data_IF_131477107819
#
_entry.id   IF_131477107819
#
_cell.length_a   1.000
_cell.length_b   1.000
_cell.length_c   1.000
_cell.angle_alpha   90.00
_cell.angle_beta   90.00
_cell.angle_gamma   90.00
#
_symmetry.space_group_name_H-M   'P 1'
#
loop_
_entity.id
_entity.type
_entity.pdbx_description
1 polymer ?
#
# COMPACT_ATOMS: atom_id res chain seq x y z
N UNK A 1 16.77 -14.70 20.15
CA UNK A 1 16.79 -12.97 19.38
C UNK A 1 15.29 -13.17 18.58
N UNK A 2 14.32 -12.69 19.15
CA UNK A 2 13.02 -12.33 18.46
C UNK A 2 13.31 -11.63 17.65
N UNK A 3 12.56 -12.09 16.22
CA UNK A 3 12.71 -11.28 14.73
C UNK A 3 11.48 -10.28 15.04
N UNK A 4 12.14 -8.93 14.86
CA UNK A 4 11.15 -7.84 14.80
C UNK A 4 10.42 -8.35 13.47
N UNK A 5 9.03 -8.05 13.69
CA UNK A 5 7.72 -8.37 12.63
C UNK A 5 8.38 -6.82 11.81
N UNK A 6 8.10 -7.29 10.65
CA UNK A 6 7.80 -6.07 9.26
C UNK A 6 6.57 -6.06 9.06
N UNK A 7 5.55 -6.49 9.37
CA UNK A 7 4.27 -6.05 9.66
C UNK A 7 3.22 -6.15 10.83
N UNK A 8 2.34 -5.66 11.25
CA UNK A 8 2.02 -4.93 12.32
C UNK A 8 0.67 -6.06 12.28
N UNK A 9 0.41 -7.20 11.67
CA UNK A 9 -0.38 -8.42 11.51
C UNK A 9 -0.08 -9.41 12.01
N UNK A 10 1.37 -9.84 11.42
CA UNK A 10 1.67 -11.30 10.86
C UNK A 10 3.06 -10.91 11.84
N UNK A 11 3.28 -11.88 12.60
CA UNK A 11 4.30 -12.36 13.29
C UNK A 11 5.43 -13.45 12.14
N UNK A 12 6.68 -13.10 12.16
CA UNK A 12 7.67 -13.48 11.31
C UNK A 12 7.30 -15.46 11.32
N UNK A 13 7.91 -15.67 12.15
CA UNK A 13 6.79 -17.47 12.30
C UNK A 13 5.31 -18.06 12.12
N UNK A 14 4.35 -16.61 11.30
CA UNK A 14 3.03 -16.87 10.58
C UNK A 14 3.47 -16.84 9.38
N UNK A 15 4.66 -16.16 8.36
CA UNK A 15 4.76 -15.97 7.41
C UNK A 15 4.50 -17.14 6.34
N UNK A 16 4.61 -17.99 6.84
CA UNK A 16 5.09 -19.77 6.37
C UNK A 16 3.34 -20.35 5.97
N UNK A 17 3.21 -20.06 6.88
CA UNK A 17 1.14 -20.11 6.86
C UNK A 17 0.50 -19.09 6.18
N UNK A 18 0.84 -17.72 6.07
CA UNK A 18 0.15 -16.63 5.28
C UNK A 18 0.74 -17.34 3.62
N UNK A 19 2.31 -17.61 3.04
CA UNK A 19 2.54 -17.77 2.31
C UNK A 19 1.73 -19.22 1.26
N UNK A 20 1.55 -19.71 2.58
CA UNK A 20 0.59 -21.03 1.95
C UNK A 20 -0.66 -21.11 1.52
N UNK A 21 -1.21 -20.14 2.38
CA UNK A 21 -2.40 -19.35 2.06
C UNK A 21 -2.76 -18.85 1.01
N UNK A 22 -1.87 -17.91 0.63
CA UNK A 22 -1.79 -16.96 -0.57
C UNK A 22 -1.39 -18.11 -2.17
N UNK A 23 -0.90 -19.15 -1.69
CA UNK A 23 -0.29 -19.89 -2.80
C UNK A 23 -1.60 -21.12 -3.13
N UNK A 24 -2.70 -21.59 -2.03
CA UNK A 24 -3.70 -21.98 -2.06
C UNK A 24 -5.21 -20.94 -3.28
N UNK A 25 -4.85 -20.14 -2.95
CA UNK A 25 -5.54 -18.92 -3.46
C UNK A 25 -5.40 -18.48 -4.37
N UNK A 26 -3.88 -18.65 -5.05
CA UNK A 26 -3.12 -18.18 -6.19
C UNK A 26 -2.98 -16.48 -6.21
N UNK A 27 -2.81 -16.52 -5.03
CA UNK A 27 -2.36 -14.54 -5.08
C UNK A 27 -0.73 -14.87 -4.61
N UNK A 28 -0.55 -13.70 -5.05
CA UNK A 28 0.75 -12.99 -4.58
C UNK A 28 0.72 -11.76 -3.62
N UNK A 29 1.86 -11.92 -2.80
CA UNK A 29 1.36 -10.86 -1.94
C UNK A 29 2.95 -9.93 -1.73
N UNK A 30 3.20 -8.70 -1.99
CA UNK A 30 4.53 -7.86 -2.54
C UNK A 30 4.51 -7.26 -1.38
N UNK A 31 5.64 -7.39 -0.39
CA UNK A 31 5.61 -6.42 1.15
C UNK A 31 7.11 -5.38 0.66
N UNK A 32 7.01 -4.67 -0.01
CA UNK A 32 8.13 -3.08 -0.11
C UNK A 32 7.99 -2.57 1.58
N UNK A 33 9.12 -2.62 2.11
CA UNK A 33 9.90 -2.38 3.15
C UNK A 33 10.80 -1.31 3.37
N UNK A 34 10.27 -0.48 4.65
CA UNK A 34 10.90 0.89 4.74
C UNK A 34 12.60 0.56 4.64
N UNK A 35 13.27 1.33 4.26
CA UNK A 35 14.80 1.21 3.92
C UNK A 35 15.49 1.04 5.41
N UNK A 36 15.09 1.22 6.26
CA UNK A 36 15.26 1.09 7.69
C UNK A 36 15.35 -0.65 8.21
N UNK A 37 14.35 -1.04 7.67
CA UNK A 37 14.03 -2.64 7.91
C UNK A 37 14.98 -3.51 7.89
N UNK A 38 15.23 -4.24 8.83
CA UNK A 38 16.19 -5.47 8.76
C UNK A 38 15.56 -6.91 7.89
N UNK A 39 15.53 -7.50 7.05
CA UNK A 39 14.97 -8.17 6.30
C UNK A 39 15.70 -10.00 6.36
N UNK A 40 17.33 -9.43 6.46
CA UNK A 40 18.25 -10.96 6.79
C UNK A 40 17.87 -11.65 7.23
N UNK A 41 17.23 -11.83 8.22
CA UNK A 41 16.64 -13.68 8.57
C UNK A 41 15.79 -13.65 8.16
N UNK A 42 14.88 -13.11 7.20
CA UNK A 42 13.55 -13.13 6.21
C UNK A 42 13.91 -13.83 5.19
N UNK A 43 15.19 -13.16 4.51
CA UNK A 43 15.69 -13.24 3.46
C UNK A 43 15.85 -14.93 2.98
N UNK A 44 16.31 -15.81 4.22
CA UNK A 44 16.00 -17.07 4.44
C UNK A 44 14.99 -18.04 4.25
N UNK A 45 14.30 -17.30 4.60
CA UNK A 45 12.18 -18.23 4.13
C UNK A 45 12.10 -18.36 2.66
N UNK A 46 12.03 -19.96 2.16
CA UNK A 46 11.64 -20.20 1.15
C UNK A 46 10.22 -19.93 0.72
N UNK A 47 9.48 -18.24 0.39
CA UNK A 47 7.99 -18.01 0.16
C UNK A 47 8.13 -17.51 -1.08
N UNK A 48 7.17 -19.11 -1.63
CA UNK A 48 7.09 -18.60 -3.13
C UNK A 48 5.79 -17.62 -3.48
N UNK A 49 4.79 -17.20 -2.49
CA UNK A 49 3.77 -16.32 -2.55
C UNK A 49 3.84 -15.12 -1.97
N UNK A 50 4.78 -15.11 -0.82
CA UNK A 50 5.06 -13.91 0.13
C UNK A 50 6.58 -13.22 -0.50
N UNK A 51 6.42 -11.91 -0.83
CA UNK A 51 8.02 -11.44 -1.20
C UNK A 51 8.35 -10.10 -0.71
N UNK A 52 8.51 -10.40 -0.26
CA UNK A 52 9.41 -9.07 0.63
C UNK A 52 10.57 -8.61 0.28
N UNK A 53 9.95 -7.27 -0.49
CA UNK A 53 11.33 -6.15 -1.09
C UNK A 53 11.49 -5.62 -0.22
N UNK A 54 13.32 -5.57 0.08
CA UNK A 54 14.27 -4.70 0.41
C UNK A 54 14.27 -3.49 0.04
N UNK A 55 14.44 -2.08 0.39
CA UNK A 55 14.52 -1.12 -0.18
C UNK A 55 16.06 -1.51 -1.30
N UNK A 56 16.74 -1.83 -0.67
CA UNK A 56 18.06 -2.12 -1.50
C UNK A 56 17.86 -3.13 -2.79
N UNK A 57 17.38 -3.86 -2.38
CA UNK A 57 16.93 -4.80 -3.62
C UNK A 57 15.71 -4.04 -4.61
N UNK A 58 15.23 -3.15 -4.41
CA UNK A 58 14.32 -2.62 -5.10
C UNK A 58 15.17 -1.88 -6.43
N UNK A 59 16.12 -0.54 -5.62
CA UNK A 59 17.31 -0.30 -6.07
C UNK A 59 17.98 -1.12 -7.24
N UNK A 60 18.57 -1.66 -6.44
CA UNK A 60 19.65 -2.91 -6.94
C UNK A 60 18.87 -3.09 -8.42
N UNK A 61 17.36 -3.53 -8.52
CA UNK A 61 16.86 -3.91 -9.76
C UNK A 61 16.01 -2.65 -10.63
N UNK A 62 16.84 -1.66 -10.34
CA UNK A 62 16.53 -0.30 -11.12
C UNK A 62 14.63 -0.51 -11.59
N UNK A 63 13.77 -0.51 -10.34
CA UNK A 63 12.57 -0.64 -10.62
C UNK A 63 11.40 0.47 -9.95
N UNK A 64 10.75 0.55 -10.37
CA UNK A 64 9.68 2.16 -10.61
C UNK A 64 8.72 1.71 -9.49
N UNK A 65 8.69 2.50 -8.52
CA UNK A 65 7.16 2.08 -7.40
C UNK A 65 5.84 2.83 -8.25
N UNK A 66 5.56 3.17 -9.22
CA UNK A 66 4.55 3.45 -9.62
C UNK A 66 4.46 2.04 -10.99
N UNK A 67 5.60 1.89 -11.37
CA UNK A 67 5.21 0.84 -12.36
C UNK A 67 5.17 -0.54 -11.66
N UNK A 68 5.57 -0.61 -10.30
CA UNK A 68 5.25 -1.54 -9.75
C UNK A 68 3.81 -1.74 -9.24
N UNK A 69 3.00 -0.99 -8.60
CA UNK A 69 1.90 -0.67 -8.46
C UNK A 69 0.68 -0.44 -9.25
N UNK A 70 1.19 -0.23 -10.39
CA UNK A 70 0.46 -0.62 -11.57
C UNK A 70 -0.05 -1.62 -12.18
N UNK A 71 0.78 -2.62 -11.49
CA UNK A 71 0.51 -3.79 -11.66
C UNK A 71 -0.32 -5.09 -10.74
N UNK A 72 -0.39 -3.92 -10.04
CA UNK A 72 -1.07 -4.88 -8.27
C UNK A 72 -2.51 -4.89 -9.22
N UNK A 73 -3.31 -5.76 -8.24
CA UNK A 73 -4.94 -6.24 -8.41
C UNK A 73 -5.51 -5.19 -7.31
N UNK A 74 -4.68 -4.87 -6.18
CA UNK A 74 -5.25 -4.31 -4.76
C UNK A 74 -4.03 -3.87 -4.28
N UNK A 75 -3.92 -2.64 -3.17
CA UNK A 75 -3.01 -2.04 -2.39
C UNK A 75 -3.82 -2.39 -0.83
N UNK A 76 -2.60 -3.13 0.01
CA UNK A 76 -2.55 -2.42 1.41
C UNK A 76 -1.51 -1.71 1.55
N UNK A 77 -2.16 -0.39 2.59
CA UNK A 77 -1.02 0.53 3.00
C UNK A 77 -1.38 0.90 4.27
N UNK A 78 -0.25 1.58 4.84
CA UNK A 78 -0.86 2.66 6.12
C UNK A 78 -1.08 3.99 5.89
N UNK A 79 -0.45 5.16 6.36
CA UNK A 79 -1.06 6.10 6.02
C UNK A 79 -0.37 7.19 4.79
N UNK A 80 0.76 6.07 4.27
CA UNK A 80 1.46 6.98 2.86
C UNK A 80 0.27 7.07 2.22
N UNK A 81 0.86 8.54 1.34
CA UNK A 81 0.36 8.86 0.47
C UNK A 81 0.29 8.47 -0.87
N UNK A 82 0.87 7.74 -1.04
CA UNK A 82 0.99 6.76 -2.39
C UNK A 82 -0.24 6.00 -2.86
N UNK A 83 -1.43 6.24 -1.52
CA UNK A 83 -2.95 5.70 -2.16
C UNK A 83 -3.53 6.60 -2.80
N UNK A 84 -3.19 8.16 -2.81
CA UNK A 84 -4.37 8.78 -3.54
C UNK A 84 -3.94 8.68 -5.13
N UNK A 85 -2.35 8.64 -5.08
CA UNK A 85 -2.03 8.20 -6.91
C UNK A 85 -2.51 6.65 -7.63
N UNK A 86 -2.42 5.70 -6.35
CA UNK A 86 -3.26 4.34 -6.66
C UNK A 86 -4.79 4.34 -6.99
N UNK A 87 -5.43 5.65 -6.55
CA UNK A 87 -6.82 5.46 -6.61
C UNK A 87 -7.06 5.65 -8.42
N UNK A 88 -6.17 6.31 -9.15
CA UNK A 88 -6.80 7.08 -9.86
C UNK A 88 -6.61 5.13 -11.03
N UNK A 89 -6.48 4.39 -10.24
CA UNK A 89 -6.19 3.04 -11.09
C UNK A 89 -7.75 2.26 -10.61
N UNK A 90 -8.34 2.85 -9.69
CA UNK A 90 -10.10 2.29 -9.00
C UNK A 90 -9.90 1.00 -9.06
N UNK A 91 -8.91 0.87 -8.38
CA UNK A 91 -8.88 -0.38 -7.55
C UNK A 91 -8.88 -0.62 -6.04
N UNK A 92 -9.32 -1.85 -5.41
CA UNK A 92 -9.64 -2.17 -3.97
C UNK A 92 -8.22 -1.82 -3.34
N UNK A 93 -8.59 -0.53 -2.20
CA UNK A 93 -7.78 -0.47 -1.02
C UNK A 93 -7.49 -0.81 0.72
N UNK A 94 -6.83 -1.40 1.11
CA UNK A 94 -7.02 -1.67 2.54
C UNK A 94 -5.64 -0.69 3.31
N UNK A 95 -6.17 0.15 4.38
CA UNK A 95 -5.58 0.49 5.29
C UNK A 95 -5.31 -0.28 6.30
N UNK A 96 -4.23 -0.67 7.09
CA UNK A 96 -3.25 -1.13 8.33
C UNK A 96 -3.93 0.26 9.05
N UNK A 97 -3.96 0.43 10.40
CA UNK A 97 -4.98 0.93 11.54
C UNK A 97 -4.57 0.72 12.79
N UNK A 98 -3.92 0.24 13.07
CA UNK A 98 -3.25 -0.35 14.13
C UNK A 98 -2.44 0.30 15.22
N UNK A 99 -1.87 1.53 14.77
CA UNK A 99 -1.77 2.39 15.43
C UNK A 99 -1.80 4.14 14.97
N UNK A 100 -3.07 4.07 14.97
CA UNK A 100 -3.59 5.28 14.37
C UNK A 100 -3.21 6.36 15.73
N UNK A 101 -3.62 5.96 16.92
CA UNK A 101 -3.59 7.32 18.24
C UNK A 101 -2.30 7.29 18.31
N UNK A 102 -1.07 6.41 17.78
CA UNK A 102 0.28 6.82 17.87
C UNK A 102 0.89 7.81 16.91
N UNK A 103 0.14 7.86 15.77
CA UNK A 103 -0.06 7.89 14.49
C UNK A 103 -0.05 9.88 15.02
N UNK A 104 -1.18 9.48 15.01
CA UNK A 104 -1.89 11.27 15.50
C UNK A 104 -1.20 12.27 16.43
N UNK A 105 -0.85 11.78 17.98
CA UNK A 105 0.22 12.31 18.68
C UNK A 105 2.11 12.76 18.06
N UNK A 106 2.25 11.69 17.66
CA UNK A 106 3.38 11.71 16.72
C UNK A 106 3.90 12.78 15.69
N UNK A 107 3.41 12.33 14.60
CA UNK A 107 3.49 13.02 13.22
C UNK A 107 2.33 14.06 12.71
N UNK A 108 0.89 13.21 13.33
CA UNK A 108 -0.27 13.92 13.13
C UNK A 108 -0.67 13.63 11.57
N UNK A 109 -1.67 14.32 10.79
CA UNK A 109 -2.58 14.08 9.62
C UNK A 109 -2.60 15.47 9.06
N UNK A 110 -1.89 15.90 8.18
CA UNK A 110 -2.30 17.26 6.95
C UNK A 110 -3.95 17.21 7.11
N UNK A 111 -4.53 16.61 7.48
CA UNK A 111 -6.45 16.93 7.36
C UNK A 111 -7.20 16.73 9.22
N UNK A 112 -7.85 17.51 8.79
CA UNK A 112 -8.86 17.37 10.31
C UNK A 112 -9.39 16.12 10.53
N UNK A 113 -9.66 15.18 9.27
CA UNK A 113 -10.27 14.11 9.55
C UNK A 113 -9.72 13.11 8.58
N UNK A 114 -8.76 12.05 8.49
CA UNK A 114 -8.08 12.12 7.65
C UNK A 114 -9.04 10.58 7.05
N UNK A 115 -9.89 9.87 8.18
CA UNK A 115 -10.94 8.99 7.87
C UNK A 115 -11.75 9.40 6.48
N UNK A 116 -12.12 10.34 6.46
CA UNK A 116 -13.27 10.95 5.49
C UNK A 116 -11.99 10.89 3.51
N UNK A 117 -10.71 10.61 4.05
CA UNK A 117 -9.85 10.69 2.84
C UNK A 117 -9.52 9.42 2.53
N UNK A 118 -9.84 8.07 3.41
CA UNK A 118 -8.55 6.85 3.48
C UNK A 118 -10.21 6.03 3.02
N UNK A 119 -10.70 6.12 1.74
CA UNK A 119 -11.65 5.47 1.50
C UNK A 119 -11.35 4.24 0.77
N UNK A 120 -10.94 3.00 2.49
CA UNK A 120 -11.19 1.49 1.92
C UNK A 120 -11.12 0.55 3.32
N UNK A 121 -11.02 -0.67 2.70
CA UNK A 121 -10.57 -1.04 4.36
C UNK A 121 -10.04 -0.81 5.46
N UNK A 122 -10.80 -1.05 6.46
CA UNK A 122 -9.90 -1.00 7.85
C UNK A 122 -9.14 -2.10 8.31
N UNK A 123 -7.95 -2.54 8.17
CA UNK A 123 -7.23 -3.94 8.86
C UNK A 123 -6.57 -3.16 10.16
N UNK A 124 -6.63 -4.08 11.55
CA UNK A 124 -6.53 -4.12 12.44
C UNK A 124 -5.81 -5.79 12.96
N UNK A 125 -6.51 -6.38 12.27
CA UNK A 125 -6.12 -7.56 12.95
C UNK A 125 -6.11 -8.73 11.47
N UNK A 126 -5.75 -9.88 12.21
CA UNK A 126 -5.62 -11.08 10.56
C UNK A 126 -7.06 -11.48 9.90
N UNK A 127 -8.03 -11.37 10.91
CA UNK A 127 -9.23 -11.62 10.26
C UNK A 127 -9.60 -10.83 9.41
N UNK A 128 -9.70 -9.10 9.38
CA UNK A 128 -10.02 -8.53 8.46
C UNK A 128 -8.83 -8.47 7.61
N UNK A 129 -7.68 -8.45 7.51
CA UNK A 129 -6.89 -9.09 6.26
C UNK A 129 -7.19 -10.37 5.38
N UNK A 130 -7.52 -11.68 5.98
CA UNK A 130 -8.19 -12.14 5.70
C UNK A 130 -9.53 -12.03 4.75
N UNK A 131 -10.25 -11.16 5.40
CA UNK A 131 -11.84 -10.80 5.01
C UNK A 131 -11.23 -10.14 3.33
N UNK A 132 -10.14 -9.25 3.71
CA UNK A 132 -10.11 -8.46 2.37
C UNK A 132 -10.27 -8.78 1.09
N UNK A 133 -8.70 -9.84 1.40
CA UNK A 133 -8.08 -11.00 0.70
C UNK A 133 -9.29 -11.88 -0.16
N UNK A 134 -10.06 -12.39 0.73
CA UNK A 134 -11.32 -13.28 0.19
C UNK A 134 -12.47 -12.30 -0.61
N UNK A 135 -12.54 -11.23 -0.45
CA UNK A 135 -13.33 -9.93 -1.18
C UNK A 135 -12.67 -9.94 -2.40
N UNK A 136 -11.30 -9.74 -2.42
CA UNK A 136 -10.17 -9.71 -3.52
C UNK A 136 -10.49 -10.85 -4.58
N UNK A 137 -10.78 -12.19 -4.10
CA UNK A 137 -10.96 -13.23 -4.49
C UNK A 137 -12.31 -13.61 -5.41
N UNK A 138 -13.24 -13.14 -4.63
CA UNK A 138 -14.88 -12.78 -5.11
C UNK A 138 -14.88 -11.75 -5.99
N UNK A 139 -14.36 -11.00 -6.18
CA UNK A 139 -14.51 -9.72 -6.90
C UNK A 139 -15.22 -9.08 -6.38
N UNK A 140 -15.51 -9.20 -5.10
CA UNK A 140 -16.14 -7.66 -4.01
C UNK A 140 -14.90 -6.38 -4.15
N UNK A 141 -15.49 -5.43 -4.29
CA UNK A 141 -15.18 -4.33 -3.32
C UNK A 141 -15.95 -3.42 -2.69
N UNK A 142 -16.39 -3.55 -1.57
CA UNK A 142 -17.37 -2.47 -0.84
C UNK A 142 -16.52 -1.26 -1.23
N UNK A 143 -15.90 -1.03 -0.83
CA UNK A 143 -15.51 0.31 -1.24
C UNK A 143 -15.63 1.26 -2.50
N UNK A 144 -15.66 0.87 -3.39
CA UNK A 144 -15.57 0.94 -4.75
C UNK A 144 -16.17 3.00 -5.21
N UNK A 145 -17.51 2.96 -4.53
CA UNK A 145 -18.02 4.12 -4.51
C UNK A 145 -17.42 4.76 -3.99
N UNK A 146 -17.19 5.11 -2.07
CA UNK A 146 -16.50 5.70 -1.50
C UNK A 146 -15.35 6.31 -2.30
N UNK A 147 -14.39 5.34 -2.40
CA UNK A 147 -13.32 5.13 -3.64
C UNK A 147 -13.29 6.70 -4.31
N UNK A 148 -14.02 6.26 -5.28
CA UNK A 148 -14.18 7.30 -6.70
C UNK A 148 -14.58 8.13 -5.93
N UNK A 149 -15.52 8.42 -4.97
CA UNK A 149 -15.90 10.11 -4.48
C UNK A 149 -14.48 10.63 -4.10
N UNK A 150 -13.72 10.35 -3.75
CA UNK A 150 -12.43 10.67 -3.10
C UNK A 150 -11.61 10.95 -3.96
N UNK A 151 -11.24 10.30 -4.72
CA UNK A 151 -10.41 10.19 -6.01
C UNK A 151 -11.03 11.86 -6.95
N UNK A 152 -12.39 11.84 -6.99
CA UNK A 152 -12.32 13.41 -7.78
C UNK A 152 -11.91 14.33 -6.97
N UNK A 153 -12.55 14.46 -5.23
CA UNK A 153 -11.85 15.50 -4.58
C UNK A 153 -10.43 15.78 -4.74
N UNK A 154 -9.40 14.23 -4.65
CA UNK A 154 -8.00 14.34 -4.34
C UNK A 154 -7.10 14.47 -5.70
N UNK A 155 -7.97 13.96 -6.67
CA UNK A 155 -7.54 14.09 -8.22
C UNK A 155 -8.22 14.67 -9.10
N UNK A 156 -8.53 16.01 -8.79
CA UNK A 156 -9.34 16.56 -9.44
C UNK A 156 -8.69 17.05 -10.97
N UNK A 157 -7.24 16.34 -11.47
CA UNK A 157 -7.25 16.60 -12.68
C UNK A 157 -6.12 15.28 -12.88
N UNK A 158 -6.59 14.67 -13.65
CA UNK A 158 -6.28 12.93 -14.11
C UNK A 158 -5.61 12.88 -15.54
N UNK A 159 -5.75 13.69 -15.79
CA UNK A 159 -5.04 13.81 -17.79
C UNK A 159 -3.57 14.07 -17.64
N UNK A 160 -2.46 14.00 -16.77
CA UNK A 160 -1.16 13.65 -16.71
C UNK A 160 -0.29 15.02 -16.79
N UNK A 161 -1.45 16.15 -16.66
CA UNK A 161 -0.59 17.44 -16.91
C UNK A 161 -0.17 18.08 -15.44
N UNK A 162 -0.15 17.67 -14.42
CA UNK A 162 0.21 18.17 -13.41
C UNK A 162 1.45 18.66 -13.08
N UNK A 163 2.11 18.09 -13.32
CA UNK A 163 3.81 18.78 -13.59
C UNK A 163 3.90 20.33 -14.02
N UNK A 164 3.20 19.99 -15.65
CA UNK A 164 3.43 21.02 -16.15
C UNK A 164 2.50 22.24 -16.07
N UNK A 165 1.65 21.97 -15.35
CA UNK A 165 0.54 23.02 -14.27
C UNK A 165 1.49 23.50 -12.99
N UNK A 166 1.83 22.71 -11.97
CA UNK A 166 2.67 23.07 -11.37
C UNK A 166 3.85 23.95 -11.83
N UNK A 167 4.73 23.60 -12.71
CA UNK A 167 5.70 24.42 -13.50
C UNK A 167 4.99 25.95 -14.06
N UNK A 168 4.18 25.87 -14.30
CA UNK A 168 3.38 27.05 -14.79
C UNK A 168 2.91 28.21 -14.02
N UNK A 169 2.94 27.61 -12.85
CA UNK A 169 2.25 28.18 -11.71
C UNK A 169 3.64 29.00 -10.98
N UNK A 170 4.44 27.94 -10.79
CA UNK A 170 5.98 28.23 -10.39
C UNK A 170 6.38 29.59 -11.42
N UNK A 171 5.96 29.49 -12.44
CA UNK A 171 6.92 30.38 -13.42
C UNK A 171 7.92 30.20 -13.92
N UNK A 172 8.09 28.84 -14.09
CA UNK A 172 9.18 28.05 -14.41
C UNK A 172 8.67 27.61 -16.25
N UNK A 173 9.74 27.72 -17.00
CA UNK A 173 8.91 27.38 -18.39
C UNK A 173 10.43 26.20 -18.68
N UNK A 174 10.21 25.23 -19.54
CA UNK A 174 10.98 24.35 -19.66
C UNK A 174 10.73 24.66 -21.04
N UNK A 175 11.72 24.75 -22.12
CA UNK A 175 12.24 24.70 -23.53
C UNK A 175 11.97 23.79 -23.56
N UNK A 176 11.22 23.34 -24.79
CA UNK A 176 10.76 21.71 -25.49
C UNK A 176 12.14 21.33 -26.56
#
# INVERSE_FOLDING_TARGET
>A
EDIESVTPIFRPYEYMDLNDWLKKNNMLLIIKLHPLEDISKLERMNLSNLFLLSHSEFIAREWDLYKLIAQCDAMITDYSSVFYDFMLLDRPIAFTVDDIEGYKEGRGFAVENPDYLTAGYKIKNKLQFYGFLKDLLNNMDLYADVRRKVNMIVNTYNDGQQCKRTLKIANIYIEE
#
